data_IF_428630286082
#
_entry.id   IF_428630286082
#
_cell.length_a   1.000
_cell.length_b   1.000
_cell.length_c   1.000
_cell.angle_alpha   90.00
_cell.angle_beta   90.00
_cell.angle_gamma   90.00
#
_symmetry.space_group_name_H-M   'P 1'
#
loop_
_entity.id
_entity.type
_entity.pdbx_description
1 polymer ?
#
# COMPACT_ATOMS: atom_id res chain seq x y z
N UNK A 1 -4.30 14.28 -8.25
CA UNK A 1 -4.23 14.36 -9.33
C UNK A 1 -2.59 13.68 -9.16
N UNK A 2 -2.09 12.73 -10.34
CA UNK A 2 -0.82 12.75 -10.08
C UNK A 2 -0.10 13.09 -12.02
N UNK A 3 0.44 13.76 -12.09
CA UNK A 3 1.19 13.50 -13.28
C UNK A 3 2.53 13.43 -13.62
N UNK A 4 3.28 13.16 -14.57
CA UNK A 4 4.76 12.68 -14.88
C UNK A 4 4.68 12.70 -16.35
N UNK A 5 6.36 12.75 -17.25
CA UNK A 5 6.84 11.79 -18.54
C UNK A 5 7.03 10.45 -18.16
N UNK A 6 7.11 9.95 -16.92
CA UNK A 6 6.80 8.50 -16.89
C UNK A 6 5.68 8.06 -16.33
N UNK A 7 5.32 6.39 -16.52
CA UNK A 7 4.41 5.94 -15.60
C UNK A 7 3.85 6.23 -14.04
N UNK A 8 3.10 6.25 -13.76
CA UNK A 8 2.94 7.22 -12.58
C UNK A 8 1.53 6.68 -12.06
N UNK A 9 1.50 5.71 -10.78
CA UNK A 9 0.15 5.60 -9.87
C UNK A 9 -0.11 6.26 -9.02
N UNK A 10 -1.16 6.83 -8.42
CA UNK A 10 -1.35 7.92 -7.46
C UNK A 10 -3.32 6.48 -7.06
N UNK A 11 -3.50 6.37 -5.15
CA UNK A 11 -4.69 6.11 -4.70
C UNK A 11 -4.93 7.16 -3.71
N UNK A 12 -5.92 7.12 -3.29
CA UNK A 12 -6.56 7.86 -1.82
C UNK A 12 -7.88 6.97 -1.79
N UNK A 13 -7.65 6.60 -0.42
CA UNK A 13 -8.61 5.74 0.28
C UNK A 13 -9.33 6.65 1.64
N UNK A 14 -10.91 6.45 1.81
CA UNK A 14 -11.42 7.13 3.11
C UNK A 14 -11.64 6.26 3.94
N UNK A 15 -11.23 6.38 5.00
CA UNK A 15 -11.06 5.21 6.32
C UNK A 15 -12.05 4.93 6.38
N UNK A 16 -12.04 3.78 6.66
CA UNK A 16 -13.84 3.21 7.44
C UNK A 16 -13.36 2.16 8.30
N UNK A 17 -14.13 1.83 9.31
CA UNK A 17 -13.95 0.48 9.75
C UNK A 17 -14.37 -0.76 8.81
N UNK A 18 -13.36 -1.89 8.81
CA UNK A 18 -12.81 -2.69 7.78
C UNK A 18 -13.01 -4.25 8.39
N UNK A 19 -13.37 -5.36 7.55
CA UNK A 19 -13.03 -6.55 7.82
C UNK A 19 -11.37 -7.07 7.58
N UNK A 20 -10.11 -6.91 8.70
CA UNK A 20 -9.00 -7.67 8.26
C UNK A 20 -8.64 -8.98 7.69
N UNK A 21 -9.79 -9.86 7.50
CA UNK A 21 -10.10 -10.94 6.39
C UNK A 21 -9.53 -10.51 5.27
N UNK A 22 -10.32 -8.80 4.58
CA UNK A 22 -9.56 -8.79 3.90
C UNK A 22 -8.03 -8.88 3.47
N UNK A 23 -7.30 -7.87 4.08
CA UNK A 23 -5.96 -8.00 4.43
C UNK A 23 -5.48 -9.56 4.61
N UNK A 24 -6.21 -10.50 5.03
CA UNK A 24 -5.33 -11.66 4.67
C UNK A 24 -5.56 -11.67 3.51
N UNK A 25 -6.54 -11.94 3.03
CA UNK A 25 -6.52 -12.60 1.47
C UNK A 25 -5.56 -12.04 0.13
N UNK A 26 -5.41 -10.86 0.15
CA UNK A 26 -4.62 -9.76 -0.22
C UNK A 26 -3.54 -9.86 -0.38
N UNK A 27 -3.10 -9.08 1.23
CA UNK A 27 -1.68 -8.90 1.54
C UNK A 27 -0.47 -9.64 1.14
N UNK A 28 0.69 -9.30 1.30
CA UNK A 28 1.73 -10.48 1.62
C UNK A 28 1.60 -11.29 3.40
N UNK A 29 2.22 -11.93 3.78
CA UNK A 29 2.51 -12.79 5.15
C UNK A 29 2.90 -11.63 5.76
N UNK A 30 3.87 -10.95 5.07
CA UNK A 30 4.70 -9.72 5.97
C UNK A 30 3.82 -8.56 6.24
N UNK A 31 3.08 -8.34 5.09
CA UNK A 31 1.93 -7.12 5.30
C UNK A 31 1.20 -7.19 6.84
N UNK A 32 0.55 -8.62 6.22
CA UNK A 32 -0.25 -8.96 7.47
C UNK A 32 -0.13 -9.16 8.87
N UNK A 33 1.36 -9.59 8.79
CA UNK A 33 1.77 -9.68 10.30
C UNK A 33 2.33 -8.81 10.78
N UNK A 34 2.85 -7.56 9.98
CA UNK A 34 2.40 -6.51 10.26
C UNK A 34 1.74 -5.20 10.34
N UNK A 35 0.52 -5.64 10.56
CA UNK A 35 -0.57 -4.87 10.36
C UNK A 35 -1.05 -5.80 11.88
N UNK A 36 -1.10 -6.83 11.77
CA UNK A 36 -1.21 -7.40 13.28
C UNK A 36 -0.86 -7.41 14.54
N UNK A 37 0.32 -6.79 14.22
CA UNK A 37 1.27 -6.22 15.09
C UNK A 37 0.92 -4.82 15.95
N UNK A 38 -0.15 -3.94 15.17
CA UNK A 38 -0.12 -2.50 15.57
C UNK A 38 -1.26 -3.24 16.64
N UNK A 39 -1.66 -1.65 17.18
CA UNK A 39 -2.45 -1.64 18.19
C UNK A 39 -3.83 -1.51 17.52
N UNK A 40 -4.77 -1.92 18.36
CA UNK A 40 -6.60 -2.11 17.90
C UNK A 40 -6.62 -0.95 17.11
N UNK A 41 -6.56 0.27 17.68
CA UNK A 41 -7.15 1.36 17.11
C UNK A 41 -6.35 1.86 16.11
N UNK A 42 -5.11 1.36 15.51
CA UNK A 42 -4.13 1.99 14.37
C UNK A 42 -4.16 0.71 13.59
N UNK A 43 -4.94 -0.30 13.87
CA UNK A 43 -5.31 -1.38 12.55
C UNK A 43 -5.77 -0.74 11.55
N UNK A 44 -7.09 -0.04 11.63
CA UNK A 44 -7.79 0.07 10.37
C UNK A 44 -6.75 1.17 9.59
N UNK A 45 -6.02 2.07 10.61
CA UNK A 45 -5.19 3.39 9.48
C UNK A 45 -4.13 2.61 8.74
N UNK A 46 -3.82 1.39 9.92
CA UNK A 46 -2.12 0.91 8.77
C UNK A 46 -3.08 -0.02 7.79
N UNK A 47 -4.10 -0.09 7.76
CA UNK A 47 -4.59 -1.34 6.39
C UNK A 47 -4.79 -0.02 5.43
N UNK A 48 -5.54 0.97 5.44
CA UNK A 48 -5.71 2.01 4.65
C UNK A 48 -3.97 2.64 3.54
N UNK A 49 -3.35 2.68 4.59
CA UNK A 49 -1.77 3.10 4.03
C UNK A 49 -1.41 2.14 3.13
N UNK A 50 -0.97 0.66 3.86
CA UNK A 50 -1.04 -0.85 2.88
C UNK A 50 -2.08 -0.39 1.73
N UNK A 51 -3.12 -0.57 1.60
CA UNK A 51 -3.95 -0.81 0.83
C UNK A 51 -3.90 0.22 -0.63
N UNK A 52 -3.33 1.82 0.15
CA UNK A 52 -3.28 2.89 -0.86
C UNK A 52 -1.90 2.80 -1.24
N UNK A 53 -1.24 2.32 -0.95
CA UNK A 53 0.66 1.97 -1.46
C UNK A 53 0.45 1.35 -2.21
N UNK A 54 -0.24 0.38 -2.00
CA UNK A 54 -0.18 -1.07 -2.76
C UNK A 54 -1.50 -0.72 -4.10
N UNK A 55 -2.37 -0.19 -4.39
CA UNK A 55 -3.29 0.09 -5.48
C UNK A 55 -2.30 1.54 -6.44
N UNK A 56 -1.33 2.06 -5.42
CA UNK A 56 -0.88 3.09 -6.73
C UNK A 56 0.39 2.45 -6.99
N UNK A 57 0.48 1.63 -6.60
CA UNK A 57 1.94 0.40 -7.31
C UNK A 57 1.06 0.21 -8.45
N UNK A 58 0.05 -0.58 -8.22
CA UNK A 58 -0.52 -1.21 -9.02
C UNK A 58 -0.91 -0.44 -10.53
N UNK A 59 -1.53 0.72 -10.12
CA UNK A 59 -2.16 1.98 -10.92
C UNK A 59 -0.45 2.01 -11.66
N UNK A 60 0.64 2.38 -10.96
CA UNK A 60 2.09 2.80 -12.09
C UNK A 60 2.17 1.85 -12.84
N UNK A 61 2.23 0.62 -12.54
CA UNK A 61 2.49 -0.62 -13.48
C UNK A 61 1.05 -0.93 -14.04
N UNK A 62 0.22 -0.38 -14.29
CA UNK A 62 -1.07 -0.37 -15.48
C UNK A 62 -1.28 -1.59 -15.95
N UNK A 63 -1.19 -2.52 -15.16
CA UNK A 63 -1.40 -4.37 -14.75
C UNK A 63 -3.01 -4.53 -14.42
N UNK A 64 -3.70 -3.46 -14.05
CA UNK A 64 -4.90 -3.62 -13.46
C UNK A 64 -4.69 -5.18 -12.38
N UNK A 65 -5.23 -5.87 -11.83
CA UNK A 65 -5.31 -6.89 -11.07
C UNK A 65 -5.09 -8.01 -11.53
N UNK A 66 -4.13 -8.19 -12.93
CA UNK A 66 -3.64 -9.44 -13.12
C UNK A 66 -2.27 -9.61 -12.24
N UNK A 67 -1.96 -8.35 -11.65
CA UNK A 67 -0.69 -8.15 -10.58
C UNK A 67 -1.31 -8.93 -9.58
N UNK A 68 -0.95 -9.99 -9.09
CA UNK A 68 -1.62 -10.40 -7.36
C UNK A 68 -0.81 -9.04 -6.26
N UNK A 69 -1.36 -8.90 -5.51
CA UNK A 69 -1.62 -8.16 -4.27
C UNK A 69 -0.38 -8.96 -3.01
N UNK A 70 0.04 -9.90 -3.37
CA UNK A 70 0.91 -10.61 -2.79
C UNK A 70 2.23 -10.86 -3.65
N UNK A 71 2.11 -10.93 -3.95
CA UNK A 71 3.75 -10.85 -5.26
C UNK A 71 4.64 -9.78 -4.99
N UNK A 72 4.45 -8.83 -3.93
CA UNK A 72 5.46 -7.48 -3.36
C UNK A 72 4.93 -7.64 -2.31
N UNK A 73 5.64 -6.86 -1.54
CA UNK A 73 5.20 -6.22 0.01
C UNK A 73 6.14 -4.75 -0.13
N UNK A 74 4.88 -3.55 0.29
CA UNK A 74 5.27 -2.47 1.10
C UNK A 74 5.16 -2.47 2.65
N UNK A 75 5.62 -1.52 2.88
CA UNK A 75 6.38 -0.77 4.56
C UNK A 75 6.67 0.14 4.57
N UNK A 76 5.35 0.94 5.22
CA UNK A 76 5.77 2.66 6.19
C UNK A 76 6.30 2.19 7.34
N UNK A 77 7.31 3.06 7.72
CA UNK A 77 8.38 3.27 8.72
C UNK A 77 7.80 4.20 9.45
N UNK A 78 8.44 3.97 10.63
CA UNK A 78 8.12 5.30 11.85
C UNK A 78 8.69 6.29 11.40
N UNK A 79 9.40 6.52 10.68
CA UNK A 79 9.72 8.31 10.01
C UNK A 79 8.99 8.80 8.63
N UNK A 80 8.04 7.77 8.45
CA UNK A 80 7.07 8.13 7.29
C UNK A 80 7.73 7.96 5.90
N UNK A 81 8.92 6.91 6.14
CA UNK A 81 9.08 6.32 4.56
C UNK A 81 8.77 5.24 4.53
N UNK A 82 9.05 4.99 2.73
CA UNK A 82 8.22 3.45 2.73
C UNK A 82 9.09 2.85 1.69
N UNK A 83 9.15 1.53 1.87
CA UNK A 83 10.20 0.46 1.47
C UNK A 83 9.07 -0.19 0.75
N UNK A 84 9.41 -1.07 -0.27
CA UNK A 84 8.82 -1.81 -1.36
C UNK A 84 9.79 -2.07 -2.03
N UNK A 85 9.14 -4.36 -1.53
CA UNK A 85 9.86 -5.69 -2.04
C UNK A 85 9.16 -5.93 -3.43
N UNK A 86 10.17 -5.76 -4.38
CA UNK A 86 9.72 -6.34 -5.49
C UNK A 86 11.01 -7.30 -6.30
N UNK A 87 10.89 -8.35 -7.20
CA UNK A 87 11.75 -9.10 -7.78
C UNK A 87 12.57 -8.42 -8.15
N UNK A 88 13.91 -8.47 -8.30
CA UNK A 88 15.37 -8.04 -8.68
C UNK A 88 15.14 -7.41 -10.52
N UNK A 89 14.14 -8.12 -10.92
CA UNK A 89 14.04 -8.11 -12.34
C UNK A 89 13.28 -6.45 -12.88
N UNK A 90 12.66 -6.40 -11.53
CA UNK A 90 11.53 -4.85 -11.70
C UNK A 90 12.32 -3.79 -11.67
N UNK A 91 12.04 -2.52 -12.76
CA UNK A 91 12.46 -1.50 -12.97
C UNK A 91 12.29 -0.59 -11.48
N UNK A 92 12.98 0.28 -11.31
CA UNK A 92 13.36 0.58 -9.47
C UNK A 92 11.94 2.06 -9.26
N UNK A 93 11.12 1.82 -8.61
CA UNK A 93 9.90 2.96 -8.01
C UNK A 93 9.95 3.16 -6.92
N UNK A 94 9.18 3.66 -6.68
CA UNK A 94 9.18 4.90 -5.11
C UNK A 94 7.63 5.08 -4.81
N UNK A 95 7.58 4.61 -3.88
CA UNK A 95 6.29 5.19 -3.10
C UNK A 95 6.45 6.15 -2.28
N UNK A 96 5.46 7.24 -2.09
CA UNK A 96 5.37 8.42 -0.95
C UNK A 96 3.79 8.98 -0.72
N UNK A 97 3.94 8.67 0.95
CA UNK A 97 2.18 9.01 0.94
C UNK A 97 2.50 10.40 1.55
N UNK A 98 0.96 11.21 0.95
CA UNK A 98 0.42 12.24 1.20
C UNK A 98 -0.61 12.55 2.77
N UNK A 99 -0.17 12.82 3.37
CA UNK A 99 -1.24 13.38 4.79
C UNK A 99 -1.90 14.80 4.26
N UNK A 100 -3.41 14.32 3.39
CA UNK A 100 -4.06 15.51 2.78
C UNK A 100 -5.54 16.19 3.75
N UNK A 101 -5.80 14.67 4.73
CA UNK A 101 -7.42 14.89 5.63
C UNK A 101 -6.91 14.15 6.44
N UNK A 102 -7.32 14.10 7.64
CA UNK A 102 -7.18 12.90 8.44
C UNK A 102 -8.05 11.59 8.59
N UNK A 103 -9.05 11.78 7.66
CA UNK A 103 -10.44 10.46 7.13
C UNK A 103 -9.75 10.02 6.68
N UNK A 104 -8.68 10.28 5.68
CA UNK A 104 -8.01 9.76 4.44
C UNK A 104 -6.88 9.22 4.75
#
# INVERSE_FOLDING_TARGET
>A
CAFDSQPIGIDIEKTKPISLEIAKRFFSKTEYSDLLAKDKDEQTDYFYHLWSMKESFIKQEGKGLSLPLDSFSVRLHQDGQVSIELPDSHSPCYIKTYEVDPGY
#
